data_IF_036059052093
#
_entry.id   IF_036059052093
#
_cell.length_a   1.000
_cell.length_b   1.000
_cell.length_c   1.000
_cell.angle_alpha   90.00
_cell.angle_beta   90.00
_cell.angle_gamma   90.00
#
_symmetry.space_group_name_H-M   'P 1'
#
loop_
_entity.id
_entity.type
_entity.pdbx_description
1 polymer ?
#
# COMPACT_ATOMS: atom_id res chain seq x y z
N UNK A 1 -0.44 0.72 1.54
CA UNK A 1 0.51 1.41 1.51
C UNK A 1 1.18 1.35 -0.35
N UNK A 2 1.38 0.06 0.02
CA UNK A 2 1.95 -0.77 -1.30
C UNK A 2 1.48 -0.81 -2.52
N UNK A 3 0.10 -0.55 -2.34
CA UNK A 3 -1.04 -0.56 -3.41
C UNK A 3 -0.91 1.15 -3.73
N UNK A 4 -1.09 2.18 -2.73
CA UNK A 4 -1.37 3.35 -3.16
C UNK A 4 -0.09 3.94 -4.10
N UNK A 5 1.43 3.05 -3.49
CA UNK A 5 2.43 3.75 -4.32
C UNK A 5 2.49 3.02 -5.82
N UNK A 6 2.09 1.59 -5.67
CA UNK A 6 1.74 0.90 -7.18
C UNK A 6 1.01 1.69 -7.97
N UNK A 7 -0.42 1.98 -7.48
CA UNK A 7 -1.33 3.33 -7.71
C UNK A 7 -0.84 4.43 -8.62
N UNK A 8 -0.07 5.03 -7.73
CA UNK A 8 0.23 6.41 -8.30
C UNK A 8 1.79 6.17 -9.09
N UNK A 9 2.27 4.82 -9.65
CA UNK A 9 3.34 4.79 -10.44
C UNK A 9 2.37 3.87 -11.82
N UNK A 10 1.02 4.23 -11.67
CA UNK A 10 0.21 3.50 -12.61
C UNK A 10 0.56 1.75 -12.93
N UNK A 11 0.74 1.38 -12.07
CA UNK A 11 1.22 -0.17 -12.15
C UNK A 11 -0.59 -0.90 -11.53
N UNK A 12 -0.53 -1.56 -12.30
CA UNK A 12 -2.00 -2.40 -11.62
C UNK A 12 -1.35 -3.97 -11.00
N UNK A 13 -2.63 -4.36 -10.47
CA UNK A 13 -2.07 -5.65 -9.80
C UNK A 13 -1.77 -7.08 -10.12
N UNK A 14 -1.74 -7.33 -11.72
CA UNK A 14 -1.26 -8.08 -12.35
C UNK A 14 0.49 -8.15 -12.45
N UNK A 15 0.15 -6.62 -13.33
CA UNK A 15 2.09 -6.09 -13.01
C UNK A 15 2.89 -5.53 -11.92
N UNK A 16 2.26 -5.92 -10.59
CA UNK A 16 2.82 -5.52 -9.66
C UNK A 16 4.43 -5.57 -9.27
N UNK A 17 5.25 -4.81 -9.19
CA UNK A 17 6.95 -5.30 -9.00
C UNK A 17 7.42 -4.55 -7.45
N UNK A 18 7.36 -5.50 -6.36
CA UNK A 18 7.53 -5.18 -5.01
C UNK A 18 8.83 -4.69 -4.90
N UNK A 19 10.26 -4.66 -6.40
CA UNK A 19 11.37 -3.84 -6.52
C UNK A 19 11.30 -2.44 -6.43
N UNK A 20 10.64 -2.17 -7.41
CA UNK A 20 10.11 -0.57 -7.21
C UNK A 20 8.98 -0.03 -6.26
N UNK A 21 8.32 -0.59 -5.53
CA UNK A 21 7.52 0.15 -4.80
C UNK A 21 8.29 -0.22 -3.17
N UNK A 22 9.27 -1.09 -2.83
CA UNK A 22 9.84 -1.20 -1.02
C UNK A 22 11.03 0.26 -1.47
N UNK A 23 10.58 0.68 -0.52
CA UNK A 23 11.20 1.90 0.03
C UNK A 23 10.76 2.92 -0.68
N UNK A 24 9.82 3.13 -1.55
CA UNK A 24 9.43 4.58 -1.93
C UNK A 24 8.76 5.21 -1.03
N UNK A 25 8.60 6.28 -1.23
CA UNK A 25 8.18 7.48 0.06
C UNK A 25 6.64 7.95 -0.68
N UNK A 26 5.69 7.96 -0.07
CA UNK A 26 4.38 8.20 0.06
C UNK A 26 4.04 9.93 0.85
N UNK A 27 3.66 10.43 0.36
CA UNK A 27 3.21 11.85 0.87
C UNK A 27 1.41 11.78 1.34
N UNK A 28 1.19 12.37 2.67
CA UNK A 28 -0.51 12.12 3.46
C UNK A 28 -1.33 12.60 1.90
N UNK A 29 -0.83 13.46 1.33
CA UNK A 29 -1.79 13.89 -0.17
C UNK A 29 -1.69 12.35 -1.35
N UNK A 30 -0.96 11.50 -1.33
CA UNK A 30 -1.17 10.80 -2.36
C UNK A 30 -1.95 9.84 -1.71
N UNK A 31 -2.28 9.65 -0.39
CA UNK A 31 -3.58 8.74 -0.06
C UNK A 31 -4.65 9.50 -0.43
N UNK A 32 -5.07 10.66 -0.75
CA UNK A 32 -5.95 11.38 -0.78
C UNK A 32 -6.34 11.12 -2.20
N UNK A 33 -5.11 11.65 -2.94
CA UNK A 33 -5.89 11.54 -4.32
C UNK A 33 -6.11 9.92 -5.39
N UNK A 34 -5.00 8.81 -4.17
CA UNK A 34 -5.23 7.41 -4.07
C UNK A 34 -7.59 7.19 -4.39
N UNK A 35 -7.69 7.53 -2.94
CA UNK A 35 -9.08 8.08 -2.11
C UNK A 35 -9.92 8.41 -3.41
N UNK A 36 -9.75 9.60 -3.93
CA UNK A 36 -10.44 10.39 -4.97
C UNK A 36 -10.83 9.64 -6.04
N UNK A 37 -9.70 9.37 -6.65
CA UNK A 37 -9.58 8.41 -7.98
C UNK A 37 -10.17 7.05 -8.01
N UNK A 38 -9.70 6.36 -7.10
CA UNK A 38 -10.65 5.12 -6.78
C UNK A 38 -11.59 4.94 -6.75
N UNK A 39 -12.43 5.75 -5.43
CA UNK A 39 -14.01 6.26 -5.42
C UNK A 39 -14.78 6.76 -6.17
N UNK A 40 -14.01 7.02 -7.81
CA UNK A 40 -14.74 7.61 -9.20
C UNK A 40 -14.44 6.91 -9.78
N UNK A 41 -13.25 5.87 -10.10
CA UNK A 41 -13.08 4.74 -11.15
C UNK A 41 -14.15 4.19 -10.94
N UNK A 42 -14.41 3.40 -12.38
CA UNK A 42 -15.56 2.30 -12.67
C UNK A 42 -15.05 0.93 -11.99
N UNK A 43 -15.79 0.22 -11.13
CA UNK A 43 -15.52 -1.11 -10.34
C UNK A 43 -14.64 -2.12 -10.98
N UNK A 44 -14.59 -2.32 -12.69
CA UNK A 44 -14.18 -2.81 -13.59
C UNK A 44 -12.29 -2.57 -13.73
N UNK A 45 -12.46 -1.14 -13.89
CA UNK A 45 -11.17 -0.37 -13.59
C UNK A 45 -10.48 -0.36 -12.68
N UNK A 46 -10.94 0.06 -11.14
CA UNK A 46 -10.83 0.00 -9.89
C UNK A 46 -10.28 -1.23 -9.65
N UNK A 47 -10.94 -2.70 -10.32
CA UNK A 47 -10.57 -3.98 -10.27
C UNK A 47 -9.21 -4.26 -10.67
N UNK A 48 -8.64 -3.62 -11.59
CA UNK A 48 -7.22 -3.83 -12.23
C UNK A 48 -6.34 -3.36 -11.26
N UNK A 49 -6.13 -2.03 -10.80
CA UNK A 49 -5.72 -1.88 -9.63
C UNK A 49 -5.09 -2.52 -8.50
N UNK A 50 -6.98 -3.00 -7.76
CA UNK A 50 -6.95 -2.91 -5.96
C UNK A 50 -7.03 -4.80 -6.19
N UNK A 51 -6.70 -5.25 -7.37
CA UNK A 51 -7.59 -6.64 -7.02
C UNK A 51 -8.99 -7.00 -7.29
N UNK A 52 -9.27 -8.09 -7.15
CA UNK A 52 -10.85 -8.66 -7.04
C UNK A 52 -11.29 -8.09 -5.95
N UNK A 53 -12.62 -7.45 -5.92
CA UNK A 53 -13.20 -7.52 -4.35
C UNK A 53 -12.49 -6.75 -3.60
N UNK A 54 -11.67 -6.04 -3.73
CA UNK A 54 -11.13 -5.50 -2.95
C UNK A 54 -10.92 -3.63 -2.82
N UNK A 55 -11.35 -3.23 -3.59
CA UNK A 55 -11.95 -1.38 -3.81
C UNK A 55 -12.22 -0.87 -2.67
N UNK A 56 -13.37 -1.54 -2.13
CA UNK A 56 -13.74 -0.69 -1.06
C UNK A 56 -13.32 -0.62 0.41
N UNK A 57 -12.45 -2.53 0.56
CA UNK A 57 -11.86 -2.94 1.72
C UNK A 57 -10.45 -1.52 1.41
N UNK A 58 -10.24 -1.38 0.17
CA UNK A 58 -8.83 -0.48 0.13
C UNK A 58 -9.20 1.05 0.49
N UNK A 59 -10.24 1.83 0.10
CA UNK A 59 -11.03 2.78 0.52
C UNK A 59 -10.57 3.14 1.84
N UNK A 60 -11.35 2.14 2.76
CA UNK A 60 -11.51 1.77 4.26
C UNK A 60 -10.00 1.70 4.48
N UNK A 61 -9.23 1.18 3.93
CA UNK A 61 -7.44 1.14 4.63
C UNK A 61 -6.93 2.82 4.15
N UNK A 62 -6.70 3.28 3.11
CA UNK A 62 -6.30 4.57 2.63
C UNK A 62 -7.37 5.65 3.51
N UNK A 63 -8.59 5.13 3.98
CA UNK A 63 -8.62 6.58 4.72
C UNK A 63 -8.30 6.44 5.82
N UNK A 64 -7.89 4.98 6.51
CA UNK A 64 -7.55 4.54 8.10
C UNK A 64 -5.91 5.11 8.19
N UNK A 65 -4.74 4.73 6.84
CA UNK A 65 -3.59 5.08 7.18
C UNK A 65 -3.64 6.80 6.98
N UNK A 66 -4.13 7.41 6.29
CA UNK A 66 -4.11 8.85 6.39
C UNK A 66 -4.74 9.76 7.49
N UNK A 67 -5.52 9.09 8.16
CA UNK A 67 -6.15 9.42 9.53
C UNK A 67 -4.67 9.16 10.67
N UNK A 68 -4.49 8.54 10.36
CA UNK A 68 -2.86 7.75 11.31
C UNK A 68 -2.02 8.78 11.17
N UNK A 69 -1.37 9.01 10.05
CA UNK A 69 -0.83 9.79 9.64
C UNK A 69 -0.68 11.02 10.23
N UNK A 70 -1.95 11.86 9.51
CA UNK A 70 -2.45 12.99 10.30
C UNK A 70 -2.73 13.19 11.91
N UNK A 71 -2.73 12.23 12.35
CA UNK A 71 -3.21 12.84 13.89
C UNK A 71 -1.51 12.43 14.48
N UNK A 72 -0.77 11.23 13.94
CA UNK A 72 0.94 11.48 14.23
C UNK A 72 1.41 13.08 14.04
N UNK A 73 0.69 13.29 12.67
CA UNK A 73 1.98 14.66 12.53
C UNK A 73 2.36 14.37 11.58
N UNK A 74 2.56 13.27 10.75
CA UNK A 74 3.39 12.63 9.57
C UNK A 74 3.05 13.37 8.18
N UNK A 75 3.95 14.16 7.24
CA UNK A 75 3.48 14.29 6.44
C UNK A 75 3.93 13.68 5.24
N UNK A 76 5.31 12.16 5.64
CA UNK A 76 5.64 11.19 4.44
C UNK A 76 5.56 9.85 5.29
N UNK A 77 5.54 8.85 5.05
CA UNK A 77 5.45 7.59 4.99
C UNK A 77 6.61 6.66 4.15
N UNK A 78 7.51 5.98 4.58
CA UNK A 78 8.37 5.23 3.82
C UNK A 78 7.37 3.78 3.62
N UNK A 79 7.03 3.37 2.19
CA UNK A 79 6.18 1.64 1.90
C UNK A 79 7.71 0.60 2.14
N UNK A 80 7.44 -0.36 2.98
CA UNK A 80 8.09 -1.64 3.47
C UNK A 80 6.67 -2.37 2.31
N UNK A 81 7.44 -3.32 2.03
CA UNK A 81 6.49 -4.11 1.40
C UNK A 81 7.20 -5.76 2.03
N UNK A 82 8.08 -6.11 2.69
CA UNK A 82 8.04 -6.91 4.00
C UNK A 82 7.53 -6.74 4.92
N UNK A 83 6.99 -7.57 5.30
CA UNK A 83 5.94 -8.04 6.19
C UNK A 83 5.84 -8.94 7.22
N UNK A 84 5.00 -8.96 8.14
CA UNK A 84 5.26 -10.10 9.02
C UNK A 84 5.24 -11.49 8.79
N UNK A 85 5.27 -12.01 7.59
CA UNK A 85 5.40 -13.20 6.89
C UNK A 85 7.18 -13.29 6.67
N UNK A 86 7.45 -12.00 6.73
CA UNK A 86 9.09 -12.05 6.34
C UNK A 86 10.22 -11.75 7.78
N UNK A 87 9.34 -10.98 8.43
CA UNK A 87 9.69 -11.24 10.08
C UNK A 87 9.74 -12.18 10.92
N UNK A 88 8.90 -13.46 10.70
CA UNK A 88 8.54 -14.42 11.07
C UNK A 88 9.68 -15.23 10.55
N UNK A 89 9.81 -15.60 9.46
CA UNK A 89 10.79 -16.35 8.86
C UNK A 89 12.58 -16.24 9.05
N UNK A 90 12.75 -14.52 9.37
CA UNK A 90 13.94 -14.20 9.94
C UNK A 90 14.44 -14.61 11.41
N UNK A 91 13.18 -14.14 12.05
CA UNK A 91 13.28 -14.87 13.30
C UNK A 91 13.40 -16.35 13.47
N UNK A 92 12.44 -17.18 12.59
CA UNK A 92 13.05 -18.62 12.97
C UNK A 92 14.54 -18.68 12.28
N UNK A 93 15.44 -18.14 11.35
CA UNK A 93 16.47 -18.22 11.02
C UNK A 93 17.49 -17.55 12.03
N UNK A 94 17.29 -16.94 13.07
CA UNK A 94 17.95 -16.45 14.07
C UNK A 94 18.04 -17.07 14.85
N UNK A 95 16.86 -17.79 15.37
CA UNK A 95 16.75 -18.83 16.70
C UNK A 95 17.56 -20.34 15.83
N UNK A 96 17.35 -20.65 15.18
CA UNK A 96 18.54 -21.86 14.63
C UNK A 96 19.92 -21.67 14.66
N UNK A 97 20.34 -20.38 15.12
CA UNK A 97 22.30 -20.38 15.05
C UNK A 97 22.44 -20.21 16.31
N UNK A 98 21.92 -21.06 17.60
CA UNK A 98 21.97 -21.41 18.72
C UNK A 98 22.30 -22.81 19.01
#
# INVERSE_FOLDING_TARGET
PTTVAAFKQGMDYAHYDANAINGTSLHVNDFEEAFVRLSRMPIEEATRFTGTNRRDSMIAGILLVKTIMQKLGFATCIVIDDSLREGVAIANCNTSSV
#
